data_IF_206036640363
#
_entry.id   IF_206036640363
#
_cell.length_a   1.000
_cell.length_b   1.000
_cell.length_c   1.000
_cell.angle_alpha   90.00
_cell.angle_beta   90.00
_cell.angle_gamma   90.00
#
_symmetry.space_group_name_H-M   'P 1'
#
loop_
_entity.id
_entity.type
_entity.pdbx_description
1 polymer ?
#
# COMPACT_ATOMS: atom_id res chain seq x y z
N UNK A 1 16.17 -30.35 -23.18
CA UNK A 1 15.77 -28.97 -22.65
C UNK A 1 14.32 -29.26 -22.32
N UNK A 2 13.97 -29.60 -21.19
CA UNK A 2 13.14 -30.10 -20.23
C UNK A 2 12.27 -28.97 -19.69
N UNK A 3 11.63 -28.19 -20.62
CA UNK A 3 10.81 -27.33 -19.73
C UNK A 3 9.70 -28.12 -18.76
N UNK A 4 10.41 -27.40 -17.27
CA UNK A 4 9.32 -28.05 -16.04
C UNK A 4 8.57 -27.21 -15.97
N UNK A 5 7.30 -27.69 -15.85
CA UNK A 5 5.40 -27.31 -15.54
C UNK A 5 5.88 -25.93 -14.32
N UNK A 6 5.31 -24.98 -14.66
CA UNK A 6 5.00 -23.34 -13.77
C UNK A 6 4.39 -24.67 -12.08
N UNK A 7 3.96 -25.24 -12.37
CA UNK A 7 3.21 -26.29 -11.40
C UNK A 7 4.03 -27.14 -10.41
N UNK A 8 5.50 -27.01 -10.57
CA UNK A 8 6.08 -27.91 -9.63
C UNK A 8 7.01 -26.87 -8.72
N UNK A 9 6.81 -26.13 -8.31
CA UNK A 9 7.66 -25.04 -7.69
C UNK A 9 8.18 -25.67 -6.07
N UNK A 10 9.23 -26.44 -5.82
CA UNK A 10 9.63 -26.87 -4.64
C UNK A 10 8.82 -26.66 -3.36
N UNK A 11 8.37 -27.18 -2.36
CA UNK A 11 7.84 -27.09 -1.79
C UNK A 11 7.66 -25.70 -0.45
N UNK A 12 9.47 -25.97 -0.39
CA UNK A 12 10.38 -25.32 0.35
C UNK A 12 10.61 -23.59 0.04
N UNK A 13 10.39 -23.66 -1.46
CA UNK A 13 10.15 -22.08 -1.93
C UNK A 13 9.19 -21.64 -1.21
N UNK A 14 8.17 -21.69 -1.23
CA UNK A 14 6.47 -21.81 -0.70
C UNK A 14 6.40 -21.12 0.06
N UNK A 15 6.87 -22.37 1.08
CA UNK A 15 7.13 -22.09 2.75
C UNK A 15 8.02 -20.59 3.07
N UNK A 16 9.51 -21.06 2.51
CA UNK A 16 10.40 -19.33 2.64
C UNK A 16 9.44 -17.96 2.40
N UNK A 17 8.73 -17.98 1.37
CA UNK A 17 8.39 -17.08 0.82
C UNK A 17 6.94 -16.39 1.97
N UNK A 18 6.27 -17.20 2.23
CA UNK A 18 5.12 -17.59 3.64
C UNK A 18 5.77 -16.69 4.98
N UNK A 19 6.82 -17.56 5.25
CA UNK A 19 7.83 -17.47 6.43
C UNK A 19 8.12 -15.67 6.28
N UNK A 20 9.03 -15.22 4.69
CA UNK A 20 9.35 -13.89 4.59
C UNK A 20 8.16 -13.16 4.87
N UNK A 21 6.49 -13.33 4.14
CA UNK A 21 5.89 -12.49 4.43
C UNK A 21 5.45 -12.22 5.74
N UNK A 22 5.25 -13.21 6.66
CA UNK A 22 4.88 -13.42 8.10
C UNK A 22 5.86 -12.34 8.72
N UNK A 23 7.05 -12.52 8.76
CA UNK A 23 7.96 -11.78 9.18
C UNK A 23 8.16 -10.31 9.03
N UNK A 24 7.86 -9.95 7.19
CA UNK A 24 7.66 -8.84 7.96
C UNK A 24 6.50 -8.03 8.00
N UNK A 25 5.36 -9.19 8.33
CA UNK A 25 4.18 -8.35 8.71
C UNK A 25 4.42 -8.15 10.48
N UNK A 26 4.97 -9.50 10.90
CA UNK A 26 5.69 -9.18 12.53
C UNK A 26 6.65 -7.71 12.89
N UNK A 27 7.62 -7.95 11.54
CA UNK A 27 7.62 -6.43 12.25
C UNK A 27 7.17 -5.03 11.72
N UNK A 28 6.23 -5.08 10.93
CA UNK A 28 5.15 -4.23 10.70
C UNK A 28 4.44 -3.74 12.36
N UNK A 29 3.75 -5.33 12.78
CA UNK A 29 3.21 -5.53 14.10
C UNK A 29 4.17 -4.64 15.28
N UNK A 30 5.25 -4.76 15.37
CA UNK A 30 5.94 -4.55 16.17
C UNK A 30 6.94 -3.42 16.35
N UNK A 31 6.04 -2.39 15.29
CA UNK A 31 6.93 -1.40 15.37
C UNK A 31 8.54 -0.81 14.11
N UNK A 32 8.77 -1.76 13.87
CA UNK A 32 10.06 -1.97 13.14
C UNK A 32 9.70 -1.77 11.69
N UNK A 33 9.95 -1.03 11.43
CA UNK A 33 9.51 0.17 10.31
C UNK A 33 10.49 0.20 8.98
N UNK A 34 11.67 0.22 9.61
CA UNK A 34 12.92 -0.39 8.64
C UNK A 34 13.27 -1.45 8.48
N UNK A 35 13.35 -2.26 9.13
CA UNK A 35 13.19 -3.87 8.69
C UNK A 35 12.56 -4.18 7.77
N UNK A 36 10.98 -4.03 8.43
CA UNK A 36 9.93 -3.95 7.22
C UNK A 36 9.97 -3.74 5.96
N UNK A 37 10.66 -2.50 5.69
CA UNK A 37 10.36 -1.72 4.42
C UNK A 37 11.43 -2.84 3.57
N UNK A 38 12.86 -2.97 4.80
CA UNK A 38 13.87 -3.56 3.49
C UNK A 38 13.44 -4.91 2.97
N UNK A 39 12.62 -5.84 4.24
CA UNK A 39 12.02 -7.09 3.37
C UNK A 39 11.30 -6.99 2.60
N UNK A 40 10.41 -5.99 2.23
CA UNK A 40 9.31 -5.93 1.59
C UNK A 40 9.93 -5.19 0.08
N UNK A 41 10.49 -4.29 0.15
CA UNK A 41 11.22 -3.69 -0.93
C UNK A 41 11.88 -5.66 -1.99
N UNK A 42 12.33 -6.44 -0.96
CA UNK A 42 12.87 -7.33 -1.66
C UNK A 42 11.77 -8.38 -2.07
N UNK A 43 10.83 -8.54 -1.76
CA UNK A 43 9.62 -9.24 -1.80
C UNK A 43 8.73 -8.46 -2.48
N UNK A 44 8.69 -7.31 -3.18
CA UNK A 44 7.86 -6.36 -4.23
C UNK A 44 7.72 -6.95 -5.31
N UNK A 45 8.96 -7.37 -5.71
CA UNK A 45 9.37 -8.21 -7.39
C UNK A 45 9.00 -9.38 -7.36
N UNK A 46 8.79 -10.04 -6.56
CA UNK A 46 8.34 -11.48 -6.50
C UNK A 46 7.03 -11.73 -7.10
N UNK A 47 7.38 -12.78 -8.27
CA UNK A 47 6.04 -13.20 -8.78
C UNK A 47 4.78 -14.25 -7.92
N UNK A 48 5.71 -14.92 -7.10
CA UNK A 48 5.73 -15.94 -6.40
C UNK A 48 4.74 -15.31 -5.53
N UNK A 49 4.13 -13.62 -5.25
CA UNK A 49 3.43 -13.58 -4.26
C UNK A 49 1.58 -13.61 -4.58
N UNK A 50 1.87 -14.01 -6.21
CA UNK A 50 0.26 -14.26 -6.52
C UNK A 50 -0.05 -15.97 -5.66
N UNK A 51 1.01 -16.62 -5.32
CA UNK A 51 0.30 -17.69 -3.79
C UNK A 51 -0.11 -17.49 -3.20
N UNK A 52 -0.07 -15.96 -2.24
CA UNK A 52 -0.67 -15.63 -0.81
C UNK A 52 -1.15 -14.46 -1.25
N UNK A 53 -2.17 -14.42 -1.91
CA UNK A 53 -2.42 -13.03 -2.44
C UNK A 53 -3.37 -12.33 -1.50
N UNK A 54 -3.80 -12.93 -0.41
CA UNK A 54 -4.57 -12.00 0.90
C UNK A 54 -3.54 -11.50 1.63
N UNK A 55 -2.52 -12.56 2.33
CA UNK A 55 -1.32 -12.15 2.90
C UNK A 55 -0.43 -11.03 2.07
N UNK A 56 -0.12 -10.89 0.94
CA UNK A 56 0.96 -10.37 0.31
C UNK A 56 -0.21 -9.02 0.30
N UNK A 57 -1.86 -9.10 -0.11
CA UNK A 57 -2.10 -7.58 0.00
C UNK A 57 -2.21 -6.94 1.73
N UNK A 58 -2.25 -7.57 2.45
CA UNK A 58 -1.81 -6.96 3.65
C UNK A 58 -0.58 -6.37 3.80
N UNK A 59 0.57 -7.11 3.79
CA UNK A 59 1.46 -6.68 3.42
C UNK A 59 1.84 -5.31 3.18
N UNK A 60 1.85 -5.59 1.53
CA UNK A 60 2.19 -4.55 0.70
C UNK A 60 1.46 -3.42 1.08
N UNK A 61 -0.29 -3.68 1.35
CA UNK A 61 -0.40 -2.46 1.89
C UNK A 61 -0.44 -1.61 3.17
N UNK A 62 0.10 -2.57 4.28
CA UNK A 62 0.69 -2.14 5.44
C UNK A 62 1.71 -0.77 4.72
N UNK A 63 2.88 -1.54 4.06
CA UNK A 63 3.76 -0.99 3.80
C UNK A 63 3.60 0.35 3.10
N UNK A 64 2.75 0.43 2.24
CA UNK A 64 2.43 1.24 1.18
C UNK A 64 1.87 2.85 2.13
N UNK A 65 0.89 2.22 3.37
CA UNK A 65 0.70 3.23 4.21
C UNK A 65 1.38 3.74 5.32
N UNK A 66 2.49 2.88 5.97
CA UNK A 66 4.23 3.05 6.65
C UNK A 66 4.25 4.51 5.47
N UNK A 67 4.72 3.88 4.60
CA UNK A 67 5.89 4.87 3.71
C UNK A 67 4.81 6.34 3.50
N UNK A 68 3.50 6.13 2.98
CA UNK A 68 3.25 7.36 3.08
C UNK A 68 3.26 8.46 4.56
N UNK A 69 2.94 7.66 5.56
CA UNK A 69 3.11 8.11 7.31
C UNK A 69 4.67 9.16 6.92
N UNK A 70 5.82 8.26 6.68
CA UNK A 70 7.08 8.28 7.11
C UNK A 70 7.30 9.96 5.94
N UNK A 71 6.56 9.89 4.86
CA UNK A 71 6.89 10.88 3.86
C UNK A 71 6.16 12.15 4.09
N UNK A 72 5.06 12.44 5.18
CA UNK A 72 4.22 13.38 5.88
C UNK A 72 5.38 13.51 6.54
N UNK A 73 5.98 12.98 7.86
CA UNK A 73 7.13 13.42 8.48
C UNK A 73 8.23 14.30 7.88
N UNK A 74 8.30 13.91 6.83
CA UNK A 74 9.63 14.29 5.90
C UNK A 74 8.68 15.41 4.82
N UNK A 75 7.54 16.00 5.07
CA UNK A 75 7.14 16.56 3.92
C UNK A 75 8.16 18.09 3.52
N UNK A 76 9.04 18.00 3.62
CA UNK A 76 9.93 19.37 3.21
C UNK A 76 11.53 18.77 2.91
N UNK A 77 11.46 17.29 3.38
CA UNK A 77 12.63 16.80 2.44
C UNK A 77 12.48 16.06 0.89
N UNK A 78 13.56 16.03 0.13
CA UNK A 78 13.68 15.59 -0.79
C UNK A 78 13.21 13.93 -1.38
N UNK A 79 13.15 13.20 0.07
CA UNK A 79 13.09 11.75 0.38
C UNK A 79 11.49 11.74 0.19
N UNK A 80 10.57 12.57 0.13
CA UNK A 80 8.83 12.40 0.68
C UNK A 80 8.18 12.36 -0.97
N UNK A 81 9.04 12.96 -1.82
CA UNK A 81 8.26 12.15 -3.45
C UNK A 81 8.50 10.45 -3.45
N UNK A 82 9.86 10.20 -3.84
CA UNK A 82 10.26 8.87 -3.85
C UNK A 82 9.34 8.05 -2.95
N UNK A 83 9.47 8.38 -1.92
CA UNK A 83 8.36 7.51 -0.94
C UNK A 83 6.67 7.36 -1.10
N UNK A 84 6.18 8.45 -1.62
CA UNK A 84 5.18 8.94 -1.76
C UNK A 84 4.80 7.64 -3.24
N UNK A 85 5.56 8.19 -4.01
CA UNK A 85 5.72 7.01 -5.08
C UNK A 85 5.53 5.97 -5.35
N UNK A 86 6.45 5.31 -4.16
CA UNK A 86 6.79 3.86 -3.29
C UNK A 86 5.47 3.67 -2.93
N UNK A 87 5.12 4.13 -2.14
CA UNK A 87 3.39 3.90 -1.37
C UNK A 87 2.76 3.69 -2.51
N UNK A 88 2.29 4.37 -3.50
CA UNK A 88 1.12 4.49 -4.62
C UNK A 88 1.62 2.92 -5.25
N UNK A 89 2.62 2.65 -6.00
CA UNK A 89 3.15 1.50 -6.26
C UNK A 89 2.40 0.47 -5.74
N UNK A 90 2.94 0.24 -3.76
CA UNK A 90 2.74 -0.97 -3.27
C UNK A 90 0.92 -0.72 -3.09
N UNK A 91 0.54 -0.15 -2.64
CA UNK A 91 -1.14 0.17 -2.49
C UNK A 91 -1.79 -0.10 -3.83
N UNK A 92 -1.54 0.19 -4.69
CA UNK A 92 -2.13 0.27 -6.29
C UNK A 92 -1.99 -1.83 -6.08
N UNK A 93 -0.68 -2.30 -6.36
CA UNK A 93 -0.22 -3.99 -6.00
C UNK A 93 -1.10 -4.27 -4.82
N UNK A 94 -1.20 -4.01 -3.47
CA UNK A 94 -2.09 -4.76 -2.94
C UNK A 94 -3.65 -5.02 -3.04
N UNK A 95 -4.12 -3.56 -3.91
CA UNK A 95 -5.67 -3.48 -4.34
C UNK A 95 -5.56 -4.87 -5.70
N UNK A 96 -4.46 -4.93 -6.44
CA UNK A 96 -4.80 -5.83 -7.78
C UNK A 96 -4.77 -7.20 -7.15
N UNK A 97 -3.93 -7.74 -6.07
CA UNK A 97 -3.62 -9.01 -5.09
C UNK A 97 -4.97 -9.79 -5.04
N UNK A 98 -5.90 -8.64 -4.24
CA UNK A 98 -6.93 -8.75 -3.67
C UNK A 98 -7.74 -10.01 -4.11
N UNK A 99 -8.36 -11.17 -3.61
CA UNK A 99 -9.03 -12.10 -3.66
C UNK A 99 -10.21 -12.25 -2.98
N UNK A 100 -10.29 -11.96 -1.30
CA UNK A 100 -11.03 -11.79 -0.76
C UNK A 100 -11.19 -10.29 0.36
N UNK A 101 -12.71 -10.68 0.86
CA UNK A 101 -13.44 -8.90 0.75
C UNK A 101 -12.82 -9.20 2.63
N UNK A 102 -12.14 -10.20 3.32
CA UNK A 102 -12.19 -10.12 4.66
C UNK A 102 -11.21 -9.34 5.63
N UNK A 103 -10.61 -8.47 4.56
CA UNK A 103 -9.50 -7.60 4.99
C UNK A 103 -9.95 -6.06 4.69
N UNK A 104 -10.21 -4.78 5.56
CA UNK A 104 -10.65 -3.42 5.73
C UNK A 104 -9.92 -2.63 3.90
N UNK A 105 -10.49 -3.11 2.95
CA UNK A 105 -10.02 -2.58 1.90
C UNK A 105 -9.81 -1.57 1.48
N UNK A 106 -10.91 -0.72 2.41
CA UNK A 106 -11.50 0.56 2.40
C UNK A 106 -10.50 1.72 3.00
N UNK A 107 -9.22 0.84 3.57
CA UNK A 107 -8.46 1.68 4.39
C UNK A 107 -6.75 1.64 3.27
N UNK A 108 -6.84 0.85 2.74
CA UNK A 108 -5.96 1.19 1.64
C UNK A 108 -6.27 2.15 0.22
N UNK A 109 -7.30 1.68 -0.04
CA UNK A 109 -7.96 2.86 -1.17
C UNK A 109 -8.26 4.55 -0.30
N UNK A 110 -8.59 4.28 0.60
CA UNK A 110 -8.34 5.54 1.15
C UNK A 110 -6.88 6.36 1.14
N UNK A 111 -5.89 5.76 1.76
CA UNK A 111 -4.57 5.13 1.91
C UNK A 111 -4.14 6.23 0.61
N UNK A 112 -4.64 5.15 -0.52
CA UNK A 112 -4.28 5.39 -1.99
C UNK A 112 -4.45 7.00 -2.39
N UNK A 113 -5.85 7.20 -2.21
CA UNK A 113 -6.09 8.63 -2.35
C UNK A 113 -5.43 9.88 -1.48
N UNK A 114 -5.14 9.45 -0.24
CA UNK A 114 -4.41 10.25 0.24
C UNK A 114 -2.84 10.43 -0.45
N UNK A 115 -2.32 9.29 -0.94
CA UNK A 115 -0.91 9.70 -1.73
C UNK A 115 -1.02 10.56 -2.66
N UNK A 116 -2.28 10.04 -3.74
CA UNK A 116 -2.32 11.11 -4.98
C UNK A 116 -2.42 12.30 -4.35
N UNK A 117 -3.28 13.02 -3.09
CA UNK A 117 -3.45 14.77 -2.55
C UNK A 117 -1.84 14.96 -2.34
N UNK A 118 -1.20 13.95 -1.36
CA UNK A 118 0.36 14.09 -1.02
C UNK A 118 0.75 14.64 -2.46
N UNK A 119 1.22 13.64 -3.41
CA UNK A 119 2.12 13.73 -4.71
C UNK A 119 1.24 14.72 -5.34
N UNK A 120 0.07 15.40 -5.43
CA UNK A 120 -0.54 16.74 -5.96
C UNK A 120 0.20 17.90 -5.25
N UNK A 121 0.07 18.04 -3.93
CA UNK A 121 0.66 18.94 -2.89
C UNK A 121 2.38 19.32 -3.36
N UNK A 122 2.79 17.93 -3.74
CA UNK A 122 4.38 18.07 -3.78
C UNK A 122 4.52 18.78 -5.72
N UNK A 123 3.98 18.66 -6.51
CA UNK A 123 4.41 18.56 -7.69
C UNK A 123 3.11 19.64 -8.67
N UNK A 124 2.28 19.67 -8.23
CA UNK A 124 0.84 20.83 -8.63
C UNK A 124 0.00 20.41 -9.63
N UNK A 125 -0.15 19.16 -10.01
CA UNK A 125 -0.77 18.16 -10.99
C UNK A 125 -1.61 18.00 -10.23
N UNK A 126 -2.88 18.58 -11.32
CA UNK A 126 -4.37 18.27 -10.94
C UNK A 126 -4.43 16.69 -11.22
N UNK A 127 -3.90 16.33 -12.08
CA UNK A 127 -4.27 14.68 -12.60
C UNK A 127 -4.18 13.96 -11.40
N UNK A 128 -3.01 14.02 -10.49
CA UNK A 128 -3.07 13.43 -9.09
C UNK A 128 -4.15 13.88 -8.17
N UNK A 129 -4.75 14.95 -8.08
CA UNK A 129 -5.65 15.43 -7.60
C UNK A 129 -7.31 14.63 -7.92
N UNK A 130 -7.22 14.34 -9.39
CA UNK A 130 -8.47 14.08 -10.02
C UNK A 130 -8.76 12.15 -9.77
N UNK A 131 -7.47 11.43 -9.51
CA UNK A 131 -6.68 10.19 -9.40
C UNK A 131 -7.17 9.74 -7.89
N UNK A 132 -6.72 10.56 -7.24
CA UNK A 132 -7.16 10.75 -5.77
C UNK A 132 -8.74 10.78 -5.38
N UNK A 133 -9.59 11.50 -5.87
CA UNK A 133 -10.85 12.00 -5.72
C UNK A 133 -11.70 10.48 -6.22
N UNK A 134 -11.33 10.22 -7.59
CA UNK A 134 -12.03 9.56 -8.04
C UNK A 134 -12.00 8.02 -6.83
N UNK A 135 -10.48 7.64 -6.45
CA UNK A 135 -10.63 6.28 -6.03
C UNK A 135 -10.84 6.49 -4.37
N UNK A 136 -11.15 8.15 -3.98
CA UNK A 136 -12.32 7.94 -3.12
C UNK A 136 -13.38 7.95 -2.69
N UNK A 137 -14.32 8.25 -3.77
CA UNK A 137 -15.29 8.57 -3.90
C UNK A 137 -15.88 7.25 -4.40
N UNK A 138 -14.89 5.83 -4.86
CA UNK A 138 -15.41 4.37 -5.32
C UNK A 138 -15.31 3.68 -3.64
N UNK A 139 -14.46 4.50 -2.64
CA UNK A 139 -13.79 3.92 -1.41
C UNK A 139 -15.26 3.66 -0.56
N UNK A 140 -15.73 2.49 -0.17
CA UNK A 140 -17.24 2.40 0.39
C UNK A 140 -17.02 2.96 1.48
N UNK A 141 -18.23 3.14 2.45
CA UNK A 141 -18.48 3.27 3.89
C UNK A 141 -17.85 1.94 4.54
N UNK A 142 -17.11 2.70 5.50
CA UNK A 142 -16.94 1.58 6.51
C UNK A 142 -17.85 1.41 8.07
N UNK A 143 -18.19 0.62 8.58
CA UNK A 143 -19.13 0.46 9.58
C UNK A 143 -18.24 0.61 11.15
N UNK A 144 -16.61 0.35 10.68
CA UNK A 144 -15.89 0.48 11.81
C UNK A 144 -15.86 2.28 12.02
N UNK A 145 -15.97 2.89 13.06
CA UNK A 145 -16.19 4.26 13.47
C UNK A 145 -14.93 5.22 13.55
N UNK A 146 -13.81 4.19 13.76
CA UNK A 146 -12.58 4.74 13.86
C UNK A 146 -11.64 4.70 12.20
N UNK A 147 -12.20 3.09 11.12
CA UNK A 147 -11.81 3.88 9.49
C UNK A 147 -12.95 4.71 9.18
N UNK A 148 -14.43 4.42 9.97
CA UNK A 148 -15.00 6.12 8.56
C UNK A 148 -14.56 7.15 9.48
N UNK A 149 -14.03 8.01 10.58
CA UNK A 149 -13.52 8.76 10.62
C UNK A 149 -12.60 9.29 9.80
N UNK A 150 -11.26 8.12 9.56
CA UNK A 150 -10.32 8.47 8.96
C UNK A 150 -10.45 8.44 7.48
N UNK A 151 -11.37 7.65 6.58
CA UNK A 151 -11.71 8.12 5.41
C UNK A 151 -12.25 9.92 5.54
N UNK A 152 -12.92 9.92 6.32
CA UNK A 152 -13.14 11.56 6.23
C UNK A 152 -12.91 12.53 6.68
N UNK A 153 -11.62 11.99 7.08
CA UNK A 153 -10.54 13.19 7.42
C UNK A 153 -10.11 13.14 5.78
N UNK A 154 -9.57 12.13 5.36
CA UNK A 154 -9.09 12.37 4.01
C UNK A 154 -9.94 13.14 2.94
N UNK A 155 -11.45 12.24 2.92
CA UNK A 155 -12.07 13.77 2.16
C UNK A 155 -12.04 14.73 2.01
N UNK A 156 -12.07 15.68 3.47
CA UNK A 156 -11.59 17.35 3.96
C UNK A 156 -10.40 17.75 3.28
N UNK A 157 -9.60 16.90 3.02
CA UNK A 157 -8.62 17.12 2.45
C UNK A 157 -8.73 17.47 0.75
N UNK A 158 -9.66 17.10 0.49
CA UNK A 158 -9.90 17.72 -1.04
C UNK A 158 -10.84 18.27 -1.56
N UNK A 159 -11.64 18.39 -0.32
CA UNK A 159 -12.60 19.41 -0.46
C UNK A 159 -12.10 21.21 -0.28
N UNK A 160 -11.19 21.09 0.01
CA UNK A 160 -10.71 22.82 0.16
C UNK A 160 -8.58 22.55 0.35
N UNK A 161 -8.49 22.08 -1.67
CA UNK A 161 -7.40 21.71 -1.87
C UNK A 161 -6.04 22.63 -1.90
N UNK A 162 -5.53 23.19 -0.79
CA UNK A 162 -4.40 23.71 -0.31
C UNK A 162 -3.73 23.88 -1.65
N UNK A 163 -3.07 25.17 -2.16
CA UNK A 163 -2.45 25.46 -3.09
C UNK A 163 -1.14 24.78 -2.75
N UNK A 164 -0.76 24.18 -4.01
CA UNK A 164 0.86 23.94 -3.70
C UNK A 164 2.00 25.19 -3.29
#
# INVERSE_FOLDING_TARGET
MDDIPEDQQRPDERAALQDDLYAIKRQIDSGDYDAATIGARVLQRDPRLTHYPDLASEVLGNLGTLLLFNAQGEENSAEAGPMIDEAIELLNRARSMRRNAGFPTAIFDANLALAHYQKFRLNGRPGELLVGKLILDGTRASTDPDLAEWIGAIRKCFDTPTRP
#
